data_IF_631758724320
#
_entry.id   IF_631758724320
#
_cell.length_a   1.000
_cell.length_b   1.000
_cell.length_c   1.000
_cell.angle_alpha   90.00
_cell.angle_beta   90.00
_cell.angle_gamma   90.00
#
_symmetry.space_group_name_H-M   'P 1'
#
loop_
_entity.id
_entity.type
_entity.pdbx_description
1 polymer ?
#
# COMPACT_ATOMS: atom_id res chain seq x y z
N UNK A 1 30.09 58.55 -43.45
CA UNK A 1 28.79 58.15 -44.21
C UNK A 1 28.87 56.82 -43.34
N UNK A 2 27.68 56.14 -42.96
CA UNK A 2 26.81 55.09 -43.16
C UNK A 2 27.75 54.19 -41.64
N UNK A 3 27.10 53.68 -40.66
CA UNK A 3 25.58 53.54 -40.82
C UNK A 3 25.54 52.31 -39.86
N UNK A 4 24.46 52.69 -39.28
CA UNK A 4 23.27 51.89 -38.20
C UNK A 4 23.82 50.21 -37.25
N UNK A 5 23.98 51.27 -36.10
CA UNK A 5 23.59 49.88 -35.11
C UNK A 5 23.35 47.96 -35.52
N UNK A 6 23.89 47.38 -34.60
CA UNK A 6 22.84 46.28 -33.76
C UNK A 6 23.62 45.63 -32.59
N UNK A 7 22.61 45.86 -31.65
CA UNK A 7 23.14 45.20 -30.20
C UNK A 7 22.68 44.13 -30.44
N UNK A 8 23.36 43.15 -30.11
CA UNK A 8 22.56 41.46 -29.87
C UNK A 8 23.07 41.27 -28.28
N UNK A 9 22.33 41.36 -27.64
CA UNK A 9 21.85 40.56 -26.72
C UNK A 9 22.12 38.37 -26.86
N UNK A 10 23.46 38.18 -26.08
CA UNK A 10 23.30 36.70 -26.61
C UNK A 10 23.15 36.44 -25.17
N UNK A 11 21.94 36.08 -24.84
CA UNK A 11 20.95 35.10 -23.71
C UNK A 11 21.80 34.41 -22.80
N UNK A 12 22.44 34.60 -21.62
CA UNK A 12 22.81 33.53 -20.65
C UNK A 12 21.66 32.32 -20.39
N UNK A 13 21.85 31.47 -21.35
CA UNK A 13 21.32 30.11 -20.91
C UNK A 13 22.09 29.14 -19.57
N UNK A 14 21.28 29.57 -18.77
CA UNK A 14 21.29 29.12 -16.96
C UNK A 14 20.78 27.74 -17.34
N UNK A 15 21.59 26.59 -17.40
CA UNK A 15 21.12 25.45 -17.43
C UNK A 15 21.12 24.85 -15.67
N UNK A 16 20.05 24.88 -15.47
CA UNK A 16 19.52 24.11 -13.84
C UNK A 16 19.63 22.88 -13.79
N UNK A 17 20.89 22.26 -13.19
CA UNK A 17 20.89 20.75 -13.11
C UNK A 17 19.46 20.12 -12.65
N UNK A 18 18.77 19.63 -13.21
CA UNK A 18 17.38 18.78 -12.61
C UNK A 18 17.91 18.01 -11.13
N UNK A 19 17.37 18.73 -10.27
CA UNK A 19 17.41 17.98 -9.05
C UNK A 19 16.88 16.64 -9.23
N UNK A 20 17.49 15.42 -9.68
CA UNK A 20 17.48 14.28 -9.23
C UNK A 20 16.43 13.97 -7.78
N UNK A 21 15.18 13.23 -7.62
CA UNK A 21 14.47 13.14 -6.31
C UNK A 21 14.68 11.73 -6.25
N UNK A 22 15.03 11.07 -5.44
CA UNK A 22 15.72 9.75 -4.99
C UNK A 22 14.87 9.31 -4.02
N UNK A 23 14.23 8.28 -5.30
CA UNK A 23 12.84 7.83 -4.67
C UNK A 23 13.56 6.71 -3.54
N UNK A 24 13.34 6.74 -2.56
CA UNK A 24 13.50 5.54 -1.03
C UNK A 24 13.06 4.51 -1.51
N UNK A 25 13.81 3.43 -1.52
CA UNK A 25 13.16 1.97 -1.67
C UNK A 25 12.36 1.92 -0.05
N UNK A 26 10.98 1.59 -0.53
CA UNK A 26 10.13 0.82 0.32
C UNK A 26 10.74 -0.17 1.00
N UNK A 27 11.21 -0.32 2.18
CA UNK A 27 10.95 -1.39 2.96
C UNK A 27 9.79 -2.02 3.10
N UNK A 28 9.43 -3.42 2.18
CA UNK A 28 8.11 -4.12 2.36
C UNK A 28 8.02 -4.68 3.63
N UNK A 29 7.19 -3.96 4.11
CA UNK A 29 6.97 -5.01 5.16
C UNK A 29 6.55 -6.21 4.83
N UNK A 30 7.15 -7.72 5.60
CA UNK A 30 6.88 -9.12 4.93
C UNK A 30 5.73 -9.21 5.39
N UNK A 31 4.80 -9.64 4.74
CA UNK A 31 3.34 -10.61 5.28
C UNK A 31 4.09 -11.83 5.45
N UNK A 32 3.19 -12.34 6.95
CA UNK A 32 3.81 -13.61 7.18
C UNK A 32 1.95 -14.74 6.97
N UNK A 33 2.23 -16.16 6.69
CA UNK A 33 1.51 -16.62 6.20
C UNK A 33 1.18 -18.37 7.21
N UNK A 34 0.93 -18.30 8.45
CA UNK A 34 1.11 -19.07 9.49
C UNK A 34 0.44 -20.35 8.92
N UNK A 35 -0.88 -20.44 8.38
CA UNK A 35 -1.37 -21.39 7.66
C UNK A 35 -2.28 -21.21 7.02
N UNK A 36 -2.88 -21.70 5.75
CA UNK A 36 -4.12 -21.81 4.21
C UNK A 36 -5.10 -20.85 5.56
N UNK A 37 -5.39 -19.75 4.62
CA UNK A 37 -6.47 -18.95 5.29
C UNK A 37 -6.05 -18.11 6.17
N UNK A 38 -4.91 -17.85 6.46
CA UNK A 38 -4.76 -16.78 7.15
C UNK A 38 -3.79 -16.27 6.93
N UNK A 39 -3.24 -15.07 6.91
CA UNK A 39 -2.70 -14.00 6.65
C UNK A 39 -2.14 -12.76 7.30
N UNK A 40 -0.86 -12.94 8.11
CA UNK A 40 -0.53 -12.03 9.52
C UNK A 40 0.41 -10.51 9.03
N UNK A 41 0.10 -9.19 9.32
CA UNK A 41 1.35 -8.58 8.85
C UNK A 41 1.54 -8.67 10.54
N UNK A 42 2.74 -7.26 10.80
CA UNK A 42 3.30 -6.73 12.76
C UNK A 42 2.13 -6.33 13.04
N UNK A 43 1.28 -6.15 12.59
CA UNK A 43 0.06 -5.79 13.32
C UNK A 43 -1.80 -6.51 13.81
N UNK A 44 -1.76 -6.85 12.78
CA UNK A 44 -2.88 -7.87 12.71
C UNK A 44 -2.93 -8.73 11.83
N UNK A 45 -3.70 -9.94 12.02
CA UNK A 45 -3.92 -11.26 11.40
C UNK A 45 -5.40 -10.91 10.87
N UNK A 46 -5.16 -11.46 9.43
CA UNK A 46 -6.92 -11.55 9.01
C UNK A 46 -7.03 -13.02 8.61
N UNK A 47 -8.06 -13.33 7.95
CA UNK A 47 -8.83 -14.76 7.18
C UNK A 47 -9.66 -14.36 6.19
N UNK A 48 -10.03 -14.94 5.18
CA UNK A 48 -11.05 -14.40 4.14
C UNK A 48 -12.39 -14.63 4.48
N UNK A 49 -12.66 -15.09 5.41
CA UNK A 49 -14.23 -15.36 6.09
C UNK A 49 -14.86 -13.96 6.84
N UNK A 50 -13.85 -13.60 7.78
CA UNK A 50 -14.26 -12.56 9.04
C UNK A 50 -13.84 -11.18 8.87
N UNK A 51 -12.44 -11.23 7.55
CA UNK A 51 -11.37 -9.98 8.02
C UNK A 51 -10.49 -9.94 8.74
N UNK A 52 -10.13 -8.40 9.35
CA UNK A 52 -9.29 -8.75 10.09
C UNK A 52 -9.65 -8.98 11.58
N UNK A 53 -8.83 -10.21 11.99
CA UNK A 53 -9.69 -10.92 13.50
C UNK A 53 -9.13 -10.64 14.67
N UNK A 54 -9.50 -9.89 15.88
CA UNK A 54 -8.61 -10.32 17.34
C UNK A 54 -8.18 -11.07 17.81
N UNK A 55 -9.29 -12.36 17.55
CA UNK A 55 -8.74 -13.54 18.11
C UNK A 55 -7.65 -14.23 17.11
N UNK A 56 -7.33 -14.09 15.82
CA UNK A 56 -6.11 -14.56 15.22
C UNK A 56 -4.81 -13.56 15.91
N UNK A 57 -5.15 -12.35 15.65
CA UNK A 57 -4.00 -11.60 16.10
C UNK A 57 -3.34 -11.53 17.44
N UNK A 58 -4.66 -11.99 18.54
CA UNK A 58 -4.26 -12.42 19.77
C UNK A 58 -3.50 -13.77 19.81
N UNK A 59 -3.35 -14.90 19.20
CA UNK A 59 -3.25 -16.11 18.65
C UNK A 59 -2.04 -15.65 18.05
N UNK A 60 -1.25 -14.80 16.83
CA UNK A 60 -0.40 -15.19 16.28
C UNK A 60 0.54 -13.89 16.63
N UNK A 61 0.03 -13.09 17.06
CA UNK A 61 0.85 -11.49 17.26
C UNK A 61 0.68 -11.37 19.18
N UNK A 62 0.26 -12.03 19.66
CA UNK A 62 -0.34 -11.69 21.17
C UNK A 62 -1.08 -10.38 21.76
N UNK A 63 -0.97 -11.02 22.89
CA UNK A 63 -2.37 -9.96 23.88
C UNK A 63 -1.68 -8.06 23.63
N UNK A 64 -0.67 -7.99 23.49
CA UNK A 64 -0.42 -6.37 23.21
C UNK A 64 -1.06 -5.48 21.94
N UNK A 65 -0.69 -6.35 20.65
CA UNK A 65 -1.18 -6.63 19.36
C UNK A 65 -2.56 -6.55 19.30
N UNK A 66 -3.46 -7.29 20.46
CA UNK A 66 -5.06 -7.51 19.86
C UNK A 66 -5.38 -6.55 21.13
N UNK A 67 -4.88 -6.19 22.01
CA UNK A 67 -5.32 -4.82 22.84
C UNK A 67 -5.72 -3.25 22.42
N UNK A 68 -4.07 -3.56 21.09
CA UNK A 68 -4.19 -2.24 19.92
C UNK A 68 -5.22 -2.52 19.21
N UNK A 69 -5.36 -3.28 18.66
CA UNK A 69 -6.98 -3.46 17.33
C UNK A 69 -7.90 -3.27 18.02
N UNK A 70 -8.13 -3.73 18.89
CA UNK A 70 -9.60 -3.09 20.48
C UNK A 70 -9.65 -2.15 20.16
N UNK A 71 -8.57 -1.39 20.89
CA UNK A 71 -8.39 0.32 20.98
C UNK A 71 -8.86 1.20 19.88
N UNK A 72 -8.82 1.01 18.41
CA UNK A 72 -9.54 1.68 17.53
C UNK A 72 -11.58 0.89 17.56
N UNK A 73 -11.64 0.45 18.71
CA UNK A 73 -13.46 0.32 18.71
C UNK A 73 -13.58 -0.01 17.58
N UNK A 74 -14.94 0.02 16.75
CA UNK A 74 -15.72 -0.62 16.02
C UNK A 74 -15.25 0.03 14.44
N UNK A 75 -14.33 -0.90 13.87
CA UNK A 75 -14.43 -0.49 12.42
C UNK A 75 -14.53 -1.19 11.02
N UNK A 76 -14.23 -1.42 10.33
CA UNK A 76 -14.83 -2.23 8.73
C UNK A 76 -13.54 -3.55 8.89
N UNK A 77 -13.93 -4.62 9.47
CA UNK A 77 -12.94 -5.82 9.31
C UNK A 77 -13.08 -6.10 8.00
N UNK A 78 -13.84 -6.21 6.70
CA UNK A 78 -14.03 -6.50 5.58
C UNK A 78 -13.04 -5.71 4.40
N UNK A 79 -12.08 -4.52 4.50
CA UNK A 79 -11.88 -3.95 3.78
C UNK A 79 -10.83 -3.35 4.74
N UNK A 80 -9.49 -3.94 4.31
CA UNK A 80 -8.18 -3.54 4.97
C UNK A 80 -6.58 -3.68 4.50
N UNK A 81 -5.81 -2.86 4.96
CA UNK A 81 -4.76 -2.70 3.96
C UNK A 81 -3.45 -3.41 5.25
N UNK A 82 -2.70 -4.37 4.46
CA UNK A 82 -1.93 -4.26 5.43
C UNK A 82 -0.60 -3.88 5.63
N UNK A 83 0.72 -3.13 6.48
CA UNK A 83 1.43 -3.06 6.82
C UNK A 83 2.28 -2.62 5.46
N UNK A 84 2.38 -3.58 4.51
CA UNK A 84 3.54 -3.58 3.05
C UNK A 84 2.53 -2.98 2.29
N UNK A 85 1.43 -2.08 2.31
CA UNK A 85 0.26 -1.71 1.52
C UNK A 85 -0.67 -2.52 0.24
N UNK A 86 -0.33 -4.11 0.83
CA UNK A 86 -1.63 -4.77 0.12
C UNK A 86 -2.97 -4.84 0.57
N UNK A 87 -3.80 -4.33 0.13
CA UNK A 87 -5.30 -4.18 0.20
C UNK A 87 -6.32 -4.93 0.15
N UNK A 88 -6.67 -6.20 1.00
CA UNK A 88 -7.93 -7.31 0.53
C UNK A 88 -9.31 -6.47 1.10
N UNK A 89 -10.33 -6.77 0.03
CA UNK A 89 -11.24 -6.86 0.20
C UNK A 89 -12.32 -8.02 0.16
N UNK A 90 -13.15 -8.70 1.91
CA UNK A 90 -13.71 -9.79 1.73
C UNK A 90 -14.56 -10.16 0.62
N UNK A 91 -15.23 -8.99 0.58
CA UNK A 91 -16.63 -8.94 -0.76
C UNK A 91 -16.05 -9.40 -1.83
N UNK A 92 -15.08 -8.71 -2.41
CA UNK A 92 -15.07 -8.91 -3.75
C UNK A 92 -13.63 -9.93 -3.77
N UNK A 93 -13.68 -10.88 -2.69
CA UNK A 93 -12.46 -11.77 -2.56
C UNK A 93 -11.16 -11.85 -3.37
N UNK A 94 -10.98 -10.76 -3.09
CA UNK A 94 -9.42 -10.03 -4.31
C UNK A 94 -8.72 -9.66 -2.75
N UNK A 95 -7.28 -9.35 -3.32
CA UNK A 95 -6.38 -8.69 -2.62
C UNK A 95 -5.25 -7.78 -3.68
N UNK A 96 -5.17 -6.45 -3.53
CA UNK A 96 -4.66 -5.41 -4.42
C UNK A 96 -3.08 -5.10 -4.10
N UNK A 97 -2.43 -5.16 -4.96
CA UNK A 97 -0.99 -4.40 -4.37
C UNK A 97 -0.96 -3.06 -3.70
N UNK A 98 -2.29 -2.33 -3.84
CA UNK A 98 -2.43 -0.80 -2.99
C UNK A 98 -3.68 -0.81 -3.42
N UNK A 99 -4.10 -0.06 -2.62
CA UNK A 99 -5.40 0.84 -1.85
C UNK A 99 -6.36 1.92 -2.48
N UNK A 100 -5.60 2.11 -3.22
CA UNK A 100 -5.94 3.11 -4.28
C UNK A 100 -6.92 3.01 -5.27
N UNK A 101 -7.62 3.97 -5.73
CA UNK A 101 -8.59 3.65 -6.81
C UNK A 101 -8.36 4.73 -7.98
N UNK A 102 -8.88 4.33 -9.35
CA UNK A 102 -8.04 4.95 -10.48
C UNK A 102 -9.44 6.52 -10.91
N UNK A 103 -9.44 6.73 -11.77
CA UNK A 103 -9.46 8.01 -12.37
C UNK A 103 -11.11 7.64 -12.57
N UNK A 104 -11.66 6.25 -12.99
CA UNK A 104 -12.50 5.81 -12.88
C UNK A 104 -13.55 5.33 -11.95
N UNK A 105 -13.20 5.89 -10.51
CA UNK A 105 -13.53 5.32 -9.44
C UNK A 105 -13.49 3.87 -9.15
N UNK A 106 -12.63 2.94 -9.59
CA UNK A 106 -12.86 1.96 -9.53
C UNK A 106 -11.31 1.19 -8.73
N UNK A 107 -11.10 0.17 -7.99
CA UNK A 107 -9.72 -0.22 -7.41
C UNK A 107 -8.33 -0.19 -8.58
N UNK A 108 -7.77 0.64 -8.70
CA UNK A 108 -6.55 0.48 -9.47
C UNK A 108 -5.44 -0.35 -9.46
N UNK A 109 -5.16 -0.45 -7.83
CA UNK A 109 -4.08 -1.68 -7.74
C UNK A 109 -4.29 -3.23 -8.44
N UNK A 110 -3.03 -3.46 -8.50
CA UNK A 110 -2.70 -4.84 -9.16
C UNK A 110 -3.35 -5.68 -8.42
N UNK A 111 -3.56 -6.83 -8.57
CA UNK A 111 -4.25 -8.42 -7.60
C UNK A 111 -2.67 -8.88 -7.56
N UNK A 112 -2.81 -8.94 -6.02
CA UNK A 112 -1.85 -9.77 -5.49
C UNK A 112 -2.20 -11.00 -5.74
N UNK A 113 -1.71 -12.19 -6.33
CA UNK A 113 -1.96 -13.22 -6.67
C UNK A 113 -2.00 -14.28 -5.69
N UNK A 114 -0.60 -13.63 -4.59
CA UNK A 114 0.00 -14.62 -3.79
C UNK A 114 -1.17 -14.33 -2.42
N UNK A 115 -1.23 -13.25 -2.18
CA UNK A 115 -2.00 -12.66 -0.72
C UNK A 115 -3.75 -13.12 -1.06
N UNK A 116 -3.91 -12.89 -2.54
CA UNK A 116 -5.32 -13.85 -3.02
C UNK A 116 -5.41 -15.12 -2.80
N UNK A 117 -4.81 -15.40 -3.12
CA UNK A 117 -4.90 -17.36 -2.89
C UNK A 117 -4.64 -17.75 -1.48
N UNK A 118 -3.32 -17.02 -0.99
CA UNK A 118 -3.17 -17.46 0.83
C UNK A 118 -4.38 -17.34 1.45
N UNK A 119 -5.23 -15.99 1.31
CA UNK A 119 -6.24 -15.38 2.04
C UNK A 119 -7.72 -16.25 1.96
N UNK A 120 -7.66 -16.69 0.70
CA UNK A 120 -9.13 -17.17 -0.08
C UNK A 120 -9.06 -18.28 -0.53
N UNK A 121 -8.41 -19.00 0.58
CA UNK A 121 -8.15 -20.84 0.35
C UNK A 121 -9.54 -21.53 1.09
N UNK A 122 -10.82 -21.43 -0.16
CA UNK A 122 -11.49 -22.24 -0.06
C UNK A 122 -12.54 -22.67 -1.52
#
# INVERSE_FOLDING_TARGET
>A
MGRFTQTLLLSAALWAPGAAIAASPQISEALTMPKPGVICDRYICANGQDGVSVALTMHYLGKKAAARLTSFGEFNREAFTFANGVHCDIQARQCRKDRYYGADGQPSGEIDHDATRQLFVY
#
